data_IF_047103385160
#
_entry.id   IF_047103385160
#
_cell.length_a   1.000
_cell.length_b   1.000
_cell.length_c   1.000
_cell.angle_alpha   90.00
_cell.angle_beta   90.00
_cell.angle_gamma   90.00
#
_symmetry.space_group_name_H-M   'P 1'
#
loop_
_entity.id
_entity.type
_entity.pdbx_description
1 polymer ?
#
# COMPACT_ATOMS: atom_id res chain seq x y z
N UNK A 1 -18.30 -2.43 1.04
CA UNK A 1 -19.37 -1.34 1.13
C UNK A 1 -19.11 -0.60 2.57
N UNK A 2 -18.72 0.13 2.99
CA UNK A 2 -18.78 0.99 4.56
C UNK A 2 -19.32 2.04 4.85
N UNK A 3 -20.48 1.83 5.91
CA UNK A 3 -22.07 2.23 5.88
C UNK A 3 -21.35 3.16 6.57
N UNK A 4 -19.97 3.83 7.24
CA UNK A 4 -19.42 5.32 7.77
C UNK A 4 -18.93 6.03 6.89
N UNK A 5 -19.04 5.56 5.54
CA UNK A 5 -18.18 6.62 4.51
C UNK A 5 -19.55 6.90 3.51
N UNK A 6 -20.07 5.76 3.10
CA UNK A 6 -21.39 5.98 2.24
C UNK A 6 -22.87 6.75 2.63
N UNK A 7 -22.49 6.58 4.13
CA UNK A 7 -24.09 7.12 4.60
C UNK A 7 -25.48 6.72 4.00
N UNK A 8 -26.10 7.65 4.24
CA UNK A 8 -27.58 7.53 3.46
C UNK A 8 -26.98 6.93 2.14
N UNK A 9 -26.12 7.52 0.99
CA UNK A 9 -25.84 6.87 -0.17
C UNK A 9 -25.58 5.69 -0.38
N UNK A 10 -25.54 4.92 0.95
CA UNK A 10 -25.13 3.86 0.86
C UNK A 10 -25.85 2.66 -0.17
N UNK A 11 -27.42 2.51 -0.87
CA UNK A 11 -27.80 1.45 -1.44
C UNK A 11 -27.53 2.01 -2.81
N UNK A 12 -27.17 3.37 -3.06
CA UNK A 12 -27.16 4.07 -4.51
C UNK A 12 -25.70 3.64 -4.69
N UNK A 13 -24.55 3.90 -3.89
CA UNK A 13 -23.31 3.76 -4.20
C UNK A 13 -23.24 2.16 -4.55
N UNK A 14 -23.36 1.56 -3.96
CA UNK A 14 -24.07 -0.23 -4.47
C UNK A 14 -24.01 -0.96 -5.96
N UNK A 15 -25.36 0.10 -6.30
CA UNK A 15 -25.84 0.17 -7.19
C UNK A 15 -24.61 0.66 -8.28
N UNK A 16 -24.03 1.65 -8.44
CA UNK A 16 -23.56 2.47 -9.17
C UNK A 16 -21.84 1.37 -9.28
N UNK A 17 -21.45 0.88 -8.14
CA UNK A 17 -20.50 0.23 -7.87
C UNK A 17 -20.50 -1.10 -8.86
N UNK A 18 -21.74 -1.64 -8.88
CA UNK A 18 -22.35 -2.64 -9.68
C UNK A 18 -22.04 -2.68 -11.32
N UNK A 19 -23.27 -1.97 -11.52
CA UNK A 19 -23.00 -0.88 -12.92
C UNK A 19 -22.11 -0.36 -13.80
N UNK A 20 -20.87 0.00 -12.12
CA UNK A 20 -19.33 0.31 -13.18
C UNK A 20 -18.59 -1.16 -13.24
N UNK A 21 -18.57 -1.89 -12.51
CA UNK A 21 -17.54 -3.41 -12.52
C UNK A 21 -18.32 -3.74 -13.92
N UNK A 22 -19.54 -4.03 -14.20
CA UNK A 22 -20.19 -4.70 -15.53
C UNK A 22 -19.91 -3.79 -16.90
N UNK A 23 -19.64 -2.46 -16.36
CA UNK A 23 -19.13 -1.18 -17.41
C UNK A 23 -18.04 -2.05 -18.03
N UNK A 24 -16.91 -2.54 -16.69
CA UNK A 24 -15.32 -2.36 -17.36
C UNK A 24 -15.66 -4.19 -17.51
N UNK A 25 -16.36 -5.13 -18.08
CA UNK A 25 -16.91 -6.34 -17.91
C UNK A 25 -16.50 -7.28 -16.82
N UNK A 26 -15.81 -7.03 -15.56
CA UNK A 26 -16.27 -7.62 -14.41
C UNK A 26 -17.64 -8.01 -14.37
N UNK A 27 -17.04 -9.91 -13.95
CA UNK A 27 -18.54 -9.95 -12.76
C UNK A 27 -18.84 -10.02 -11.70
N UNK A 28 -19.91 -9.39 -11.71
CA UNK A 28 -19.96 -9.39 -9.94
C UNK A 28 -19.90 -10.78 -9.41
N UNK A 29 -19.27 -10.24 -8.10
CA UNK A 29 -19.32 -11.79 -7.17
C UNK A 29 -20.48 -11.70 -5.97
N UNK A 30 -19.83 -10.37 -5.18
CA UNK A 30 -20.38 -10.07 -3.93
C UNK A 30 -19.87 -8.55 -3.58
N UNK A 31 -20.82 -8.30 -2.45
CA UNK A 31 -20.62 -6.95 -1.71
C UNK A 31 -20.03 -7.09 -0.81
N UNK A 32 -18.97 -7.25 0.01
CA UNK A 32 -18.06 -7.10 1.74
C UNK A 32 -18.64 -6.13 2.17
N UNK A 33 -19.38 -6.42 3.40
CA UNK A 33 -20.14 -5.59 4.51
C UNK A 33 -19.04 -5.95 5.70
N UNK A 34 -18.20 -5.35 6.28
CA UNK A 34 -17.34 -5.57 7.07
C UNK A 34 -17.76 -5.12 8.52
N UNK A 35 -17.99 -6.28 9.61
CA UNK A 35 -18.63 -5.89 10.63
C UNK A 35 -18.29 -4.24 11.40
N UNK A 36 -19.71 -4.15 12.09
CA UNK A 36 -19.53 -2.71 12.57
C UNK A 36 -17.92 -2.32 13.90
N UNK A 37 -17.95 -1.89 13.46
CA UNK A 37 -16.08 -1.47 14.92
C UNK A 37 -15.33 -2.33 14.88
N UNK A 38 -15.16 -3.08 13.60
CA UNK A 38 -14.11 -3.99 13.23
C UNK A 38 -12.68 -3.00 12.95
N UNK A 39 -11.73 -3.30 13.43
CA UNK A 39 -10.56 -2.85 13.95
C UNK A 39 -9.97 -2.17 12.62
N UNK A 40 -10.11 -3.28 11.62
CA UNK A 40 -9.16 -3.23 10.25
C UNK A 40 -10.30 -3.52 9.13
N UNK A 41 -11.45 -2.72 8.65
CA UNK A 41 -12.41 -3.21 7.82
C UNK A 41 -12.06 -3.03 6.64
N UNK A 42 -10.34 -2.70 5.98
CA UNK A 42 -10.01 -2.61 4.31
C UNK A 42 -9.46 -3.93 4.45
N UNK A 43 -8.59 -4.41 5.71
CA UNK A 43 -8.03 -5.84 5.57
C UNK A 43 -9.02 -6.77 5.68
N UNK A 44 -10.49 -6.44 6.05
CA UNK A 44 -11.24 -7.41 6.34
C UNK A 44 -11.79 -7.75 4.64
N UNK A 45 -12.06 -6.74 3.95
CA UNK A 45 -12.31 -6.72 2.65
C UNK A 45 -11.48 -7.15 1.63
N UNK A 46 -9.92 -6.76 1.57
CA UNK A 46 -8.97 -7.72 0.80
C UNK A 46 -9.08 -8.89 1.28
N UNK A 47 -9.06 -9.34 2.69
CA UNK A 47 -8.75 -10.76 3.26
C UNK A 47 -10.03 -12.07 2.25
N UNK A 48 -11.13 -11.39 2.40
CA UNK A 48 -12.59 -11.90 2.11
C UNK A 48 -12.57 -11.96 0.17
N UNK A 49 -12.28 -10.71 0.08
CA UNK A 49 -11.78 -10.93 -1.50
C UNK A 49 -10.78 -11.48 -2.54
N UNK A 50 -9.75 -11.66 -1.33
CA UNK A 50 -8.26 -12.46 -1.73
C UNK A 50 -9.02 -14.14 -1.54
N UNK A 51 -9.92 -14.32 -0.87
CA UNK A 51 -10.03 -15.37 -0.15
C UNK A 51 -11.11 -15.72 -1.30
N UNK A 52 -12.41 -15.24 -2.20
CA UNK A 52 -13.15 -15.83 -3.24
C UNK A 52 -12.15 -15.62 -4.50
N UNK A 53 -11.04 -15.58 -4.36
CA UNK A 53 -10.35 -14.99 -5.78
C UNK A 53 -11.05 -14.25 -6.77
N UNK A 54 -11.55 -12.80 -6.22
CA UNK A 54 -11.72 -11.86 -7.00
C UNK A 54 -10.51 -11.33 -7.95
N UNK A 55 -11.10 -11.01 -8.92
CA UNK A 55 -10.00 -10.36 -9.80
C UNK A 55 -10.15 -8.99 -9.12
N UNK A 56 -10.96 -8.29 -8.79
CA UNK A 56 -10.67 -6.55 -8.55
C UNK A 56 -11.55 -6.34 -7.32
N UNK A 57 -11.48 -5.27 -6.66
CA UNK A 57 -12.16 -4.76 -5.65
C UNK A 57 -12.75 -3.32 -5.88
N UNK A 58 -14.04 -3.29 -6.09
CA UNK A 58 -14.71 -1.67 -6.81
C UNK A 58 -15.25 -1.75 -5.43
N UNK A 59 -15.16 0.17 -5.71
CA UNK A 59 -15.54 0.93 -4.50
C UNK A 59 -15.78 2.18 -4.87
N UNK A 60 -17.01 2.92 -4.38
CA UNK A 60 -16.86 3.90 -4.58
C UNK A 60 -15.84 5.22 -4.89
N UNK A 61 -15.40 5.50 -3.71
CA UNK A 61 -14.60 6.22 -3.45
C UNK A 61 -12.76 5.57 -2.67
N UNK A 62 -11.69 6.76 -3.26
CA UNK A 62 -10.90 6.54 -2.79
C UNK A 62 -11.11 6.30 -0.92
N UNK A 63 -11.66 7.44 -0.87
CA UNK A 63 -12.17 7.40 0.89
C UNK A 63 -12.82 6.08 1.81
N UNK A 64 -13.59 5.38 1.03
CA UNK A 64 -13.69 3.69 0.97
C UNK A 64 -12.82 3.14 1.20
N UNK A 65 -11.26 2.86 0.84
CA UNK A 65 -10.26 2.44 1.32
C UNK A 65 -9.32 3.39 2.19
N UNK A 66 -9.75 4.57 2.75
CA UNK A 66 -9.04 4.91 3.85
C UNK A 66 -7.90 6.17 2.96
N UNK A 67 -7.81 6.22 1.68
CA UNK A 67 -7.16 7.25 0.22
C UNK A 67 -5.61 5.94 0.82
N UNK A 68 -5.93 4.70 0.54
CA UNK A 68 -4.65 3.96 0.47
C UNK A 68 -5.06 2.94 -0.15
N UNK A 69 -4.81 3.27 -1.35
CA UNK A 69 -4.79 2.23 -2.93
C UNK A 69 -3.94 1.21 -2.69
N UNK A 70 -2.76 1.63 -2.18
CA UNK A 70 -1.37 0.32 -2.31
C UNK A 70 -1.97 -0.45 -1.40
N UNK A 71 -2.90 -0.48 -0.18
CA UNK A 71 -3.35 -1.44 0.44
C UNK A 71 -4.20 -2.71 -0.16
N UNK A 72 -4.47 -2.31 -1.16
CA UNK A 72 -5.60 -3.44 -2.10
C UNK A 72 -4.49 -3.68 -3.32
N UNK A 73 -4.00 -2.94 -3.95
CA UNK A 73 -3.18 -3.01 -5.07
C UNK A 73 -2.03 -4.24 -4.61
N UNK A 74 -1.13 -4.35 -3.02
CA UNK A 74 -1.01 -5.48 -2.93
C UNK A 74 -1.40 -6.61 -3.35
N UNK A 75 -2.44 -6.99 -3.51
CA UNK A 75 -3.37 -8.53 -4.23
C UNK A 75 -4.18 -8.41 -4.80
N UNK A 76 -4.82 -6.82 -5.46
CA UNK A 76 -5.76 -7.12 -6.34
C UNK A 76 -5.83 -5.84 -7.00
N UNK A 77 -6.34 -5.83 -7.98
CA UNK A 77 -6.54 -4.21 -8.93
C UNK A 77 -7.97 -3.63 -8.16
N UNK A 78 -7.92 -2.22 -8.03
CA UNK A 78 -8.64 -1.50 -7.35
C UNK A 78 -9.36 -0.63 -7.98
N UNK A 79 -10.55 -0.39 -8.25
CA UNK A 79 -11.48 0.30 -9.12
C UNK A 79 -12.47 1.10 -8.52
N UNK A 80 -12.23 1.99 -8.91
CA UNK A 80 -13.01 3.50 -8.28
C UNK A 80 -14.20 4.18 -9.48
N UNK A 81 -15.40 4.38 -8.63
CA UNK A 81 -16.53 4.72 -9.34
C UNK A 81 -16.58 6.33 -9.27
N UNK A 82 -15.87 6.74 -8.26
CA UNK A 82 -15.89 8.59 -8.46
C UNK A 82 -14.53 9.02 -7.97
N UNK A 83 -13.52 9.86 -8.43
CA UNK A 83 -13.28 9.38 -9.57
C UNK A 83 -13.29 8.18 -10.42
N UNK A 84 -13.73 7.92 -11.77
CA UNK A 84 -13.87 7.10 -12.72
C UNK A 84 -11.93 6.64 -12.50
N UNK A 85 -11.17 5.25 -11.99
CA UNK A 85 -10.10 5.43 -12.13
C UNK A 85 -9.71 3.89 -11.85
N UNK A 86 -8.76 3.15 -12.61
CA UNK A 86 -8.05 1.78 -11.90
C UNK A 86 -6.81 1.38 -11.94
N UNK A 87 -6.45 1.25 -10.52
CA UNK A 87 -5.18 0.82 -9.78
C UNK A 87 -4.47 -0.69 -10.11
N UNK A 88 -4.28 -0.58 -10.73
CA UNK A 88 -3.42 -2.00 -11.18
C UNK A 88 -2.81 -2.50 -10.37
N UNK A 89 -3.09 -3.56 -9.85
CA UNK A 89 -2.50 -4.78 -8.99
C UNK A 89 -0.79 -4.61 -9.21
N UNK A 90 -0.82 -4.34 -8.11
CA UNK A 90 1.07 -4.91 -8.08
C UNK A 90 1.65 -6.05 -8.45
N UNK A 91 2.14 -6.94 -9.71
CA UNK A 91 2.61 -7.83 -9.97
C UNK A 91 3.57 -8.03 -9.01
N UNK A 92 3.97 -9.03 -8.23
CA UNK A 92 4.97 -9.53 -7.58
C UNK A 92 5.65 -9.97 -8.45
N UNK A 93 7.05 -9.17 -8.94
CA UNK A 93 7.74 -9.88 -9.80
C UNK A 93 8.35 -11.31 -9.64
N UNK A 94 7.99 -11.84 -8.32
CA UNK A 94 8.18 -13.94 -7.97
C UNK A 94 6.85 -13.65 -7.31
N UNK A 95 5.72 -14.98 -8.10
CA UNK A 95 4.93 -15.81 -7.17
C UNK A 95 5.10 -16.06 -5.83
N UNK A 96 6.69 -16.59 -5.56
CA UNK A 96 6.81 -17.36 -4.56
C UNK A 96 6.86 -15.94 -3.34
N UNK A 97 6.43 -14.59 -3.70
CA UNK A 97 6.93 -13.71 -2.97
C UNK A 97 4.92 -12.80 -2.95
N UNK A 98 4.21 -13.18 -3.76
CA UNK A 98 2.76 -12.63 -3.52
C UNK A 98 2.25 -13.02 -1.95
N UNK A 99 1.67 -11.72 -2.24
CA UNK A 99 0.50 -11.87 -0.59
C UNK A 99 0.40 -13.09 -0.02
N UNK A 100 0.78 -13.35 1.18
CA UNK A 100 -0.19 -14.54 1.40
C UNK A 100 -1.45 -14.30 2.28
N UNK A 101 -2.07 -15.50 1.76
CA UNK A 101 -3.53 -15.88 2.80
C UNK A 101 -3.34 -15.26 4.23
N UNK A 102 -4.31 -15.20 4.64
CA UNK A 102 -4.32 -14.11 6.73
C UNK A 102 -3.79 -15.40 7.23
N UNK A 103 -2.00 -15.27 7.70
CA UNK A 103 -2.03 -15.83 8.93
C UNK A 103 -2.62 -16.50 10.24
N UNK A 104 -3.16 -17.39 10.24
CA UNK A 104 -3.99 -17.89 11.37
C UNK A 104 -3.43 -18.31 12.50
N UNK A 105 -1.62 -18.87 12.46
CA UNK A 105 -1.01 -19.48 13.87
C UNK A 105 -0.13 -19.06 14.38
N UNK A 106 0.45 -18.88 15.13
CA UNK A 106 2.17 -18.49 15.71
C UNK A 106 3.07 -19.35 15.05
N UNK A 107 3.19 -20.87 14.70
CA UNK A 107 3.72 -21.62 14.08
C UNK A 107 4.03 -21.63 12.70
N UNK A 108 2.91 -20.66 11.92
CA UNK A 108 2.84 -20.50 10.51
C UNK A 108 3.73 -18.89 10.42
N UNK A 109 3.45 -18.18 10.62
CA UNK A 109 4.12 -16.90 10.85
C UNK A 109 5.57 -17.11 11.57
N UNK A 110 6.12 -17.82 12.04
CA UNK A 110 7.32 -18.17 12.35
C UNK A 110 7.95 -19.29 11.19
N UNK A 111 7.13 -20.27 10.51
CA UNK A 111 7.33 -20.73 9.44
C UNK A 111 7.96 -19.86 8.17
N UNK A 112 6.53 -18.56 7.54
CA UNK A 112 7.06 -17.61 6.82
C UNK A 112 8.60 -17.00 7.40
N UNK A 113 8.46 -16.69 8.61
CA UNK A 113 10.18 -15.94 8.90
C UNK A 113 11.29 -16.75 8.34
N UNK A 114 10.78 -17.87 8.38
CA UNK A 114 12.17 -19.20 8.42
C UNK A 114 12.28 -19.12 6.78
N UNK A 115 11.06 -19.41 5.91
CA UNK A 115 11.60 -19.66 5.31
C UNK A 115 12.26 -18.50 3.92
N UNK A 116 11.36 -16.98 4.74
CA UNK A 116 11.65 -15.76 3.94
C UNK A 116 12.91 -14.88 4.66
N UNK A 117 14.18 -15.92 5.28
CA UNK A 117 15.22 -15.53 6.64
C UNK A 117 16.11 -14.71 4.94
N UNK A 118 16.09 -14.67 4.05
CA UNK A 118 17.19 -13.84 2.69
C UNK A 118 15.86 -12.38 2.23
N UNK A 119 14.90 -12.40 2.58
CA UNK A 119 14.45 -11.63 1.83
C UNK A 119 14.26 -10.19 3.05
N UNK A 120 14.10 -8.94 2.34
CA UNK A 120 13.41 -7.63 3.01
C UNK A 120 12.64 -7.61 3.17
N UNK A 121 12.50 -7.45 4.84
CA UNK A 121 10.44 -7.18 5.45
C UNK A 121 10.13 -6.33 4.59
N UNK A 122 10.57 -5.08 4.47
CA UNK A 122 9.67 -3.90 3.74
C UNK A 122 9.54 -4.37 2.44
N UNK A 123 10.49 -4.93 1.52
CA UNK A 123 10.08 -5.60 0.16
C UNK A 123 9.32 -7.02 0.21
N UNK A 124 8.74 -7.79 1.01
CA UNK A 124 8.23 -8.78 1.03
C UNK A 124 7.04 -9.15 1.62
N UNK A 125 6.05 -8.87 1.14
CA UNK A 125 4.88 -8.92 1.87
C UNK A 125 4.54 -10.03 2.48
N UNK A 126 5.11 -11.32 2.00
CA UNK A 126 4.73 -12.41 3.70
C UNK A 126 5.95 -12.45 4.57
N UNK A 127 6.86 -12.21 4.51
CA UNK A 127 7.90 -11.62 5.69
C UNK A 127 7.27 -10.26 6.41
N UNK A 128 6.96 -9.14 6.09
CA UNK A 128 5.84 -8.28 6.49
C UNK A 128 4.86 -8.91 7.20
N UNK A 129 4.16 -9.36 6.65
CA UNK A 129 2.90 -9.74 7.39
C UNK A 129 2.95 -10.88 8.62
N UNK A 130 4.16 -12.03 8.33
CA UNK A 130 4.68 -12.78 9.59
C UNK A 130 5.06 -11.58 10.71
N UNK A 131 5.94 -10.66 10.46
CA UNK A 131 6.38 -9.90 11.24
C UNK A 131 5.55 -9.17 12.16
N UNK A 132 4.74 -8.55 11.89
CA UNK A 132 3.46 -8.08 12.32
C UNK A 132 2.33 -9.10 13.03
N UNK A 133 2.38 -10.18 12.62
CA UNK A 133 1.95 -10.80 13.50
C UNK A 133 2.27 -11.36 14.45
N UNK A 134 3.94 -11.59 14.18
CA UNK A 134 4.46 -11.64 15.60
C UNK A 134 4.55 -10.84 17.09
N UNK A 135 5.09 -9.51 16.08
CA UNK A 135 4.77 -8.24 16.47
C UNK A 135 3.57 -8.00 18.06
N UNK A 136 2.18 -8.80 16.79
CA UNK A 136 0.88 -7.99 17.30
C UNK A 136 0.44 -9.43 18.70
N UNK A 137 1.04 -10.38 18.21
CA UNK A 137 1.23 -11.96 19.39
C UNK A 137 2.67 -12.00 20.66
N UNK A 138 3.34 -10.50 20.92
CA UNK A 138 4.17 -10.26 21.75
C UNK A 138 5.34 -11.30 21.63
N UNK A 139 5.60 -11.44 20.72
CA UNK A 139 6.91 -12.49 19.92
C UNK A 139 7.81 -11.61 19.54
N UNK A 140 7.27 -10.69 19.41
CA UNK A 140 8.78 -10.04 19.02
C UNK A 140 8.64 -8.66 19.01
N UNK A 141 9.62 -7.79 19.98
CA UNK A 141 9.18 -6.24 20.17
C UNK A 141 9.02 -5.41 19.08
N UNK A 142 8.72 -4.51 18.87
CA UNK A 142 8.37 -3.57 17.72
C UNK A 142 9.59 -3.03 17.70
N UNK A 143 10.48 -2.82 16.77
CA UNK A 143 11.53 -2.09 16.31
C UNK A 143 11.43 -1.16 16.42
N UNK A 144 12.11 -0.13 17.38
CA UNK A 144 12.46 1.78 17.57
C UNK A 144 12.81 1.88 16.29
N UNK A 145 13.98 1.70 15.55
CA UNK A 145 14.68 2.59 14.58
C UNK A 145 14.34 1.44 13.17
N UNK A 146 14.42 2.00 12.04
CA UNK A 146 13.77 1.97 10.58
C UNK A 146 15.02 0.74 10.26
N UNK A 147 14.89 0.03 9.28
CA UNK A 147 15.85 -0.74 8.88
C UNK A 147 17.30 -0.03 8.38
N UNK A 148 16.88 0.96 7.63
CA UNK A 148 17.82 1.84 6.78
C UNK A 148 18.60 2.45 8.15
N UNK A 149 18.17 2.77 9.29
CA UNK A 149 18.83 3.67 10.59
C UNK A 149 19.96 2.29 11.19
N UNK A 150 19.16 1.21 11.28
CA UNK A 150 19.52 0.16 12.24
C UNK A 150 21.08 -0.32 11.06
N UNK A 151 20.56 -0.60 10.03
CA UNK A 151 22.23 -0.92 8.37
C UNK A 151 23.44 0.13 8.94
N UNK A 152 22.84 1.78 8.89
CA UNK A 152 23.68 2.35 9.10
C UNK A 152 24.76 2.48 10.55
N UNK A 153 23.80 2.28 11.33
CA UNK A 153 24.21 2.45 12.62
C UNK A 153 25.36 1.08 12.91
N UNK A 154 25.28 0.16 12.22
CA UNK A 154 26.35 -0.91 12.26
C UNK A 154 27.38 -0.77 11.00
N UNK A 155 27.15 0.03 9.75
CA UNK A 155 28.21 0.20 9.17
C UNK A 155 28.09 -0.42 7.93
N UNK A 156 26.60 -1.14 7.79
CA UNK A 156 26.48 -2.36 6.92
C UNK A 156 25.79 -1.61 6.22
N UNK A 157 26.15 -1.73 4.26
CA UNK A 157 25.26 -0.94 3.26
C UNK A 157 23.37 -1.34 3.18
N UNK A 158 22.66 -0.61 3.27
CA UNK A 158 21.30 -0.98 2.84
C UNK A 158 21.25 -1.18 1.49
N UNK A 159 20.34 -2.02 1.20
CA UNK A 159 20.20 -2.17 -0.37
C UNK A 159 19.45 -0.94 -0.61
N UNK A 160 19.55 0.00 -1.88
CA UNK A 160 18.38 0.65 -2.82
C UNK A 160 17.06 -0.55 -2.46
N UNK A 161 16.18 0.44 -2.45
CA UNK A 161 14.81 0.07 -2.55
C UNK A 161 14.23 0.53 -3.95
N UNK A 162 13.29 -0.71 -4.73
CA UNK A 162 12.82 -0.03 -6.35
C UNK A 162 12.68 1.37 -6.28
N UNK A 163 11.96 1.69 -5.80
CA UNK A 163 11.55 3.52 -5.71
C UNK A 163 12.70 4.09 -4.83
N UNK A 164 13.75 4.03 -4.77
CA UNK A 164 14.74 5.01 -3.89
C UNK A 164 15.16 5.25 -5.40
N UNK A 165 14.93 6.55 -5.56
CA UNK A 165 15.83 7.34 -6.66
C UNK A 165 16.83 8.17 -6.38
N UNK A 166 18.10 7.96 -6.89
CA UNK A 166 19.30 8.52 -6.70
C UNK A 166 19.20 9.39 -5.75
N UNK A 167 20.09 9.46 -5.06
CA UNK A 167 19.83 10.89 -4.01
C UNK A 167 20.35 12.14 -5.05
N UNK A 168 20.33 13.08 -5.48
CA UNK A 168 20.11 14.02 -6.10
C UNK A 168 21.71 14.00 -5.64
N UNK A 169 22.97 13.72 -6.90
CA UNK A 169 24.53 14.26 -6.01
C UNK A 169 24.57 15.86 -6.10
N UNK A 170 25.02 16.12 -4.74
CA UNK A 170 25.31 17.75 -4.38
C UNK A 170 23.88 18.40 -3.21
N UNK A 171 22.81 17.58 -3.90
CA UNK A 171 21.38 18.22 -2.88
C UNK A 171 21.59 18.33 -1.32
N UNK A 172 21.70 19.80 -0.83
CA UNK A 172 22.08 19.98 0.22
C UNK A 172 20.82 20.34 1.04
N UNK A 173 20.88 20.21 2.63
CA UNK A 173 19.55 20.91 3.58
C UNK A 173 18.72 22.24 2.59
N UNK A 174 19.43 23.19 2.36
CA UNK A 174 18.84 24.48 1.77
C UNK A 174 17.66 23.64 0.86
N UNK A 175 18.31 23.06 -0.52
CA UNK A 175 17.84 22.68 -1.69
C UNK A 175 16.56 21.50 -1.15
N UNK A 176 16.83 21.07 0.30
CA UNK A 176 15.48 20.24 0.83
C UNK A 176 14.50 21.16 0.99
N UNK A 177 14.76 22.37 1.97
CA UNK A 177 13.80 23.35 2.10
C UNK A 177 13.40 24.25 1.35
N UNK A 178 14.00 24.72 0.23
CA UNK A 178 13.38 25.34 -0.85
C UNK A 178 12.34 24.81 -1.63
N UNK A 179 12.41 23.23 -1.85
CA UNK A 179 11.41 22.71 -2.32
C UNK A 179 10.41 22.14 -1.19
N UNK A 180 10.61 22.30 -0.21
CA UNK A 180 9.23 21.74 1.13
C UNK A 180 8.25 23.32 1.26
N UNK A 181 9.10 24.52 1.02
CA UNK A 181 8.50 25.90 1.03
C UNK A 181 7.63 25.76 -0.53
N UNK A 182 8.40 25.63 -1.59
CA UNK A 182 7.58 25.45 -2.85
C UNK A 182 6.25 24.95 -3.25
N UNK A 183 6.43 23.53 -2.03
CA UNK A 183 5.14 22.72 -1.90
C UNK A 183 4.70 23.39 -1.12
N UNK A 184 4.61 23.52 -0.11
CA UNK A 184 3.20 24.53 0.62
C UNK A 184 2.82 25.90 0.17
N UNK A 185 3.45 26.79 -0.60
CA UNK A 185 3.04 27.46 -1.39
C UNK A 185 1.91 27.66 -2.50
N UNK A 186 0.74 27.59 -2.76
CA UNK A 186 -0.39 27.76 -3.21
C UNK A 186 0.13 28.09 -5.04
N UNK A 187 0.95 29.53 -4.99
CA UNK A 187 1.17 30.25 -6.01
C UNK A 187 2.27 30.01 -6.71
N UNK A 188 2.67 28.27 -6.16
CA UNK A 188 4.64 28.27 -6.47
C UNK A 188 4.30 27.93 -8.12
N UNK A 189 5.33 28.36 -9.09
CA UNK A 189 5.27 27.61 -10.52
C UNK A 189 6.24 26.30 -10.52
N UNK A 190 5.52 25.04 -10.82
CA UNK A 190 6.20 24.08 -10.70
C UNK A 190 7.29 23.79 -11.52
N UNK A 191 6.97 24.69 -13.15
CA UNK A 191 8.33 24.72 -13.58
C UNK A 191 8.92 25.24 -13.41
N UNK A 192 8.98 26.18 -12.97
CA UNK A 192 10.71 27.04 -11.69
C UNK A 192 11.78 26.29 -10.96
N UNK A 193 10.46 25.62 -10.26
CA UNK A 193 11.35 24.11 -9.34
C UNK A 193 11.84 23.26 -10.11
N UNK A 194 11.21 22.42 -11.19
CA UNK A 194 12.07 21.94 -11.94
C UNK A 194 12.94 21.81 -12.69
N UNK A 195 13.14 23.74 -13.43
CA UNK A 195 14.32 24.20 -13.91
C UNK A 195 15.60 24.09 -13.32
N UNK A 196 15.45 24.62 -11.59
CA UNK A 196 16.24 24.58 -10.46
C UNK A 196 17.11 23.12 -10.38
N UNK A 197 16.36 22.03 -10.08
CA UNK A 197 16.58 20.93 -10.31
C UNK A 197 17.34 19.90 -10.84
N UNK A 198 17.43 20.43 -12.43
CA UNK A 198 17.91 19.85 -13.92
C UNK A 198 19.24 20.03 -13.62
N UNK A 199 19.96 21.28 -13.27
CA UNK A 199 21.67 20.98 -12.98
C UNK A 199 22.44 20.14 -12.27
N UNK A 200 21.38 19.15 -11.43
CA UNK A 200 21.69 18.30 -10.64
C UNK A 200 21.98 16.51 -11.00
N UNK A 201 21.71 16.64 -12.60
CA UNK A 201 21.46 15.46 -12.96
C UNK A 201 22.20 14.94 -13.91
N UNK A 202 23.31 15.44 -14.19
CA UNK A 202 24.55 15.19 -15.10
C UNK A 202 25.65 15.04 -14.14
N UNK A 203 25.88 13.80 -13.96
CA UNK A 203 27.40 12.83 -13.56
C UNK A 203 27.25 11.95 -13.17
#
# INVERSE_FOLDING_TARGET
MRSEVSGPDAPRHAAEMVRHAIGLGYQYVYTVRPPEGHADPIGFAVSVAVGIHAAALVVYDLATVGNTPSRVCDSLDLETVYPPETWAAATPADPAHAYPAPITSLAEASRIMQQHIACLAVLCPRKSLALHWLVRAGRVAPQTRSPRERAAARGIPFPPLPDDHPLLVGADARLLLEVLDGLTDPEADAAQLMTRLSPLTRD
#
